data_IF_497353988923
#
_entry.id   IF_497353988923
#
_cell.length_a   1.000
_cell.length_b   1.000
_cell.length_c   1.000
_cell.angle_alpha   90.00
_cell.angle_beta   90.00
_cell.angle_gamma   90.00
#
_symmetry.space_group_name_H-M   'P 1'
#
loop_
_entity.id
_entity.type
_entity.pdbx_description
1 polymer ?
#
# COMPACT_ATOMS: atom_id res chain seq x y z
N UNK A 1 -20.39 28.40 -41.06
CA UNK A 1 -20.73 28.69 -39.83
C UNK A 1 -21.02 27.60 -38.90
N UNK A 2 -20.30 26.79 -38.81
CA UNK A 2 -20.17 25.74 -38.12
C UNK A 2 -19.73 25.26 -36.98
N UNK A 3 -20.86 25.26 -36.25
CA UNK A 3 -21.32 25.03 -34.29
C UNK A 3 -20.47 23.36 -33.85
N UNK A 4 -19.94 24.21 -33.14
CA UNK A 4 -18.82 23.16 -32.96
C UNK A 4 -19.54 22.72 -31.34
N UNK A 5 -20.54 21.91 -31.20
CA UNK A 5 -21.00 21.17 -29.79
C UNK A 5 -19.90 20.95 -29.22
N UNK A 6 -19.57 21.06 -27.92
CA UNK A 6 -18.65 20.27 -26.72
C UNK A 6 -19.30 19.55 -26.15
N UNK A 7 -18.61 18.06 -26.26
CA UNK A 7 -19.60 17.21 -25.29
C UNK A 7 -19.07 17.63 -24.17
N UNK A 8 -20.28 17.36 -23.10
CA UNK A 8 -19.93 17.33 -21.38
C UNK A 8 -18.67 16.96 -21.24
N UNK A 9 -17.97 17.60 -20.79
CA UNK A 9 -16.85 16.64 -19.94
C UNK A 9 -17.94 16.29 -18.18
N UNK A 10 -17.26 15.13 -18.52
CA UNK A 10 -18.42 14.35 -16.68
C UNK A 10 -17.04 15.01 -15.39
N UNK A 11 -17.22 16.33 -15.18
CA UNK A 11 -16.76 16.57 -13.80
C UNK A 11 -17.29 15.66 -12.87
N UNK A 12 -16.65 14.95 -11.86
CA UNK A 12 -17.15 14.20 -11.19
C UNK A 12 -17.56 15.26 -9.78
N UNK A 13 -18.59 15.64 -9.80
CA UNK A 13 -19.17 16.45 -8.93
C UNK A 13 -19.10 16.29 -6.89
N UNK A 14 -18.94 16.72 -6.26
CA UNK A 14 -19.01 16.04 -4.74
C UNK A 14 -20.00 14.93 -4.57
N UNK A 15 -21.29 14.89 -5.41
CA UNK A 15 -22.60 14.39 -5.46
C UNK A 15 -21.98 13.02 -5.88
N UNK A 16 -20.89 12.55 -7.01
CA UNK A 16 -20.17 11.93 -6.84
C UNK A 16 -19.47 10.66 -5.74
N UNK A 17 -18.91 11.22 -5.27
CA UNK A 17 -18.25 10.90 -3.81
C UNK A 17 -19.07 10.56 -2.92
N UNK A 18 -19.96 11.11 -2.86
CA UNK A 18 -21.64 10.87 -2.03
C UNK A 18 -22.14 9.63 -2.25
N UNK A 19 -22.56 9.39 -3.57
CA UNK A 19 -23.05 8.16 -3.87
C UNK A 19 -21.71 6.49 -3.89
N UNK A 20 -20.78 7.61 -4.18
CA UNK A 20 -19.86 6.07 -3.42
C UNK A 20 -19.85 5.54 -2.64
N UNK A 21 -19.70 6.57 -1.24
CA UNK A 21 -20.17 6.34 0.15
C UNK A 21 -21.17 5.26 0.37
N UNK A 22 -22.90 5.64 -0.08
CA UNK A 22 -23.81 5.35 -0.23
C UNK A 22 -23.87 3.69 -0.78
N UNK A 23 -22.96 3.58 -1.73
CA UNK A 23 -23.21 2.30 -1.95
C UNK A 23 -22.99 1.01 -1.32
N UNK A 24 -21.98 1.52 -0.53
CA UNK A 24 -21.22 0.39 0.73
C UNK A 24 -21.85 0.45 1.81
N UNK A 25 -22.62 1.39 2.24
CA UNK A 25 -23.52 1.60 3.58
C UNK A 25 -24.99 0.60 3.42
N UNK A 26 -25.16 -0.74 3.69
CA UNK A 26 -26.18 -1.67 3.53
C UNK A 26 -25.49 -2.69 4.49
N UNK A 27 -25.90 -2.41 5.90
CA UNK A 27 -26.80 -3.36 6.90
C UNK A 27 -25.80 -4.66 7.34
N UNK A 28 -24.76 -5.17 6.99
CA UNK A 28 -24.31 -6.17 7.31
C UNK A 28 -22.22 -6.16 7.49
N UNK A 29 -21.81 -4.67 7.38
CA UNK A 29 -20.94 -4.39 6.77
C UNK A 29 -20.12 -3.75 7.47
N UNK A 30 -20.94 -2.92 8.94
CA UNK A 30 -20.42 -1.91 9.98
C UNK A 30 -19.47 -2.23 10.55
N UNK A 31 -18.84 -3.44 11.15
CA UNK A 31 -17.84 -3.75 11.63
C UNK A 31 -16.40 -5.04 10.35
N UNK A 32 -16.60 -4.61 9.25
CA UNK A 32 -15.63 -5.35 8.53
C UNK A 32 -14.78 -4.11 7.66
N UNK A 33 -13.52 -3.91 7.55
CA UNK A 33 -12.63 -3.58 7.19
C UNK A 33 -12.44 -3.71 5.64
N UNK A 34 -13.15 -2.89 4.54
CA UNK A 34 -13.16 -3.93 2.51
C UNK A 34 -11.47 -2.97 2.74
N UNK A 35 -11.10 -3.98 2.06
CA UNK A 35 -9.56 -3.85 1.28
C UNK A 35 -9.62 -4.56 -0.03
N UNK A 36 -8.73 -3.42 -1.19
CA UNK A 36 -9.07 -3.84 -2.45
C UNK A 36 -7.62 -4.79 -3.03
N UNK A 37 -7.66 -5.87 -2.91
CA UNK A 37 -6.41 -6.44 -3.88
C UNK A 37 -6.45 -6.20 -5.33
N UNK A 38 -5.48 -6.02 -6.23
CA UNK A 38 -5.21 -6.07 -7.19
C UNK A 38 -4.72 -7.09 -7.85
N UNK A 39 -4.73 -7.81 -8.46
CA UNK A 39 -4.14 -8.75 -9.57
C UNK A 39 -3.43 -8.14 -10.88
N UNK A 40 -2.40 -8.22 -10.82
CA UNK A 40 -1.45 -7.88 -12.01
C UNK A 40 -1.85 -8.45 -13.61
N UNK A 41 -2.09 -7.35 -14.28
CA UNK A 41 -2.39 -8.36 -16.08
C UNK A 41 -1.18 -8.13 -16.41
N UNK A 42 -0.35 -6.51 -16.18
CA UNK A 42 0.79 -6.26 -16.80
C UNK A 42 1.56 -5.20 -16.00
N UNK A 43 2.48 -5.40 -16.00
CA UNK A 43 3.33 -6.80 -15.95
C UNK A 43 2.69 -7.36 -15.62
N UNK A 44 2.99 -9.28 -16.04
CA UNK A 44 2.64 -10.40 -14.70
C UNK A 44 3.03 -10.70 -13.97
N UNK A 45 4.12 -9.86 -13.04
CA UNK A 45 4.68 -9.42 -11.95
C UNK A 45 4.74 -7.89 -11.63
N UNK A 46 5.01 -7.69 -10.20
CA UNK A 46 5.48 -6.56 -9.89
C UNK A 46 5.69 -6.71 -8.34
N UNK A 47 6.61 -5.33 -8.19
CA UNK A 47 7.66 -5.70 -6.85
C UNK A 47 9.12 -6.09 -7.39
N UNK A 48 9.30 -6.62 -6.58
CA UNK A 48 11.14 -6.52 -5.99
C UNK A 48 11.64 -7.84 -6.58
N UNK A 49 12.39 -7.71 -7.44
CA UNK A 49 13.20 -9.09 -8.12
C UNK A 49 14.55 -8.96 -7.71
N UNK A 50 15.14 -10.55 -7.28
CA UNK A 50 16.39 -10.45 -6.61
C UNK A 50 17.23 -11.65 -7.77
N UNK A 51 18.34 -11.59 -8.30
CA UNK A 51 19.39 -12.71 -8.58
C UNK A 51 20.53 -12.44 -8.42
N UNK A 52 21.61 -13.40 -8.58
CA UNK A 52 22.82 -13.55 -8.59
C UNK A 52 23.39 -12.75 -9.92
N UNK A 53 24.34 -11.80 -10.25
CA UNK A 53 25.49 -12.26 -11.70
C UNK A 53 26.35 -13.11 -11.19
N UNK A 54 26.71 -12.88 -12.45
CA UNK A 54 27.96 -13.91 -12.78
C UNK A 54 29.50 -14.32 -11.78
N UNK A 55 29.43 -12.91 -11.45
CA UNK A 55 30.23 -12.75 -9.84
C UNK A 55 29.75 -13.36 -8.76
N UNK A 56 28.20 -13.70 -8.51
CA UNK A 56 27.89 -14.04 -6.99
C UNK A 56 27.39 -12.84 -6.77
N UNK A 57 27.24 -11.48 -7.16
CA UNK A 57 26.67 -10.38 -6.37
C UNK A 57 25.68 -9.99 -6.58
N UNK A 58 24.66 -9.57 -5.49
CA UNK A 58 23.47 -9.74 -5.34
C UNK A 58 22.85 -8.33 -6.53
N UNK A 59 22.40 -8.60 -7.93
CA UNK A 59 21.42 -7.94 -8.62
C UNK A 59 19.98 -7.76 -8.04
N UNK A 60 19.56 -6.60 -7.81
CA UNK A 60 18.17 -5.72 -7.31
C UNK A 60 17.36 -5.66 -8.64
N UNK A 61 16.34 -6.02 -8.63
CA UNK A 61 15.55 -4.82 -10.19
C UNK A 61 13.98 -4.65 -9.43
N UNK A 62 13.59 -4.17 -9.94
CA UNK A 62 12.06 -3.84 -9.98
C UNK A 62 11.17 -4.24 -11.22
N UNK A 63 10.20 -4.89 -10.95
CA UNK A 63 9.81 -5.05 -12.03
C UNK A 63 8.37 -4.71 -12.37
N UNK A 64 8.56 -3.30 -12.58
CA UNK A 64 7.93 -1.70 -12.80
C UNK A 64 6.26 -1.90 -11.95
N UNK A 65 6.06 -1.37 -12.51
CA UNK A 65 4.82 -0.52 -11.31
C UNK A 65 3.02 -1.59 -12.37
N UNK A 66 2.48 -1.17 -11.65
CA UNK A 66 1.12 -2.01 -12.25
C UNK A 66 0.50 -0.80 -13.38
N UNK A 67 0.37 -1.78 -14.50
CA UNK A 67 -0.01 -0.96 -15.56
C UNK A 67 -1.72 -1.43 -15.85
N UNK A 68 -2.16 -2.78 -15.88
CA UNK A 68 -3.31 -3.04 -15.51
C UNK A 68 -3.08 -4.06 -14.92
N UNK A 69 -4.51 -4.48 -14.29
CA UNK A 69 -4.80 -5.32 -12.96
C UNK A 69 -6.43 -5.35 -13.28
N UNK A 70 -6.88 -7.02 -12.39
CA UNK A 70 -7.75 -6.91 -11.89
C UNK A 70 -8.23 -6.49 -10.32
N UNK A 71 -9.07 -5.25 -9.83
CA UNK A 71 -9.10 -5.06 -8.77
C UNK A 71 -10.23 -6.00 -8.06
N UNK A 72 -10.27 -6.94 -6.92
CA UNK A 72 -11.38 -7.18 -5.95
C UNK A 72 -11.34 -6.47 -4.45
N UNK A 73 -12.44 -6.39 -3.78
CA UNK A 73 -12.89 -5.90 -2.51
C UNK A 73 -12.94 -6.99 -1.77
N UNK A 74 -12.28 -7.69 -0.87
CA UNK A 74 -12.33 -8.30 0.18
C UNK A 74 -13.11 -7.49 1.76
N UNK A 75 -13.50 -8.00 2.87
CA UNK A 75 -13.50 -7.21 3.73
C UNK A 75 -12.98 -8.51 5.06
N UNK A 76 -12.88 -7.44 6.42
CA UNK A 76 -11.93 -8.07 7.12
C UNK A 76 -12.63 -8.05 8.22
N UNK A 77 -13.27 -8.81 9.40
CA UNK A 77 -13.51 -8.41 10.84
C UNK A 77 -12.55 -8.39 11.83
N UNK A 78 -10.92 -8.71 11.53
CA UNK A 78 -10.35 -9.03 12.66
C UNK A 78 -8.89 -8.82 11.82
N UNK A 79 -7.79 -8.05 12.60
CA UNK A 79 -6.50 -8.09 11.71
C UNK A 79 -6.21 -9.89 11.34
N UNK A 80 -6.67 -10.74 11.98
CA UNK A 80 -5.68 -11.88 11.76
C UNK A 80 -6.41 -12.53 10.80
N UNK A 81 -7.77 -12.13 10.09
CA UNK A 81 -8.61 -12.57 8.82
C UNK A 81 -7.43 -11.76 8.26
N UNK A 82 -7.02 -10.70 8.01
CA UNK A 82 -6.26 -9.73 7.07
C UNK A 82 -4.90 -10.23 7.08
N UNK A 83 -4.78 -10.89 8.14
CA UNK A 83 -3.04 -11.65 8.04
C UNK A 83 -2.74 -12.89 7.52
N UNK A 84 -4.14 -13.46 7.66
CA UNK A 84 -4.25 -14.92 6.62
C UNK A 84 -4.33 -14.54 5.32
N UNK A 85 -5.13 -13.37 4.61
CA UNK A 85 -5.17 -13.31 3.72
C UNK A 85 -3.69 -12.69 3.46
N UNK A 86 -3.29 -11.93 4.22
CA UNK A 86 -1.47 -11.57 3.20
C UNK A 86 -1.02 -12.60 2.83
N UNK A 87 -0.89 -13.65 4.06
CA UNK A 87 0.03 -14.65 3.46
C UNK A 87 -0.16 -15.60 2.31
N UNK A 88 -1.10 -14.93 1.89
CA UNK A 88 -1.72 -15.91 0.32
C UNK A 88 -1.07 -15.16 -1.08
N UNK A 89 -0.56 -14.21 -0.46
CA UNK A 89 -0.45 -12.89 -1.59
C UNK A 89 1.01 -13.47 -2.22
N UNK A 90 0.90 -13.39 -3.47
CA UNK A 90 1.74 -13.63 -4.70
C UNK A 90 2.57 -12.23 -5.56
N UNK A 91 3.91 -12.83 -6.06
CA UNK A 91 4.35 -11.34 -6.57
C UNK A 91 3.74 -10.27 -7.76
N UNK A 92 2.31 -10.93 -7.99
CA UNK A 92 1.70 -10.37 -9.26
C UNK A 92 0.29 -9.67 -8.10
N UNK A 93 0.64 -9.71 -7.06
CA UNK A 93 -0.82 -9.04 -6.41
C UNK A 93 -0.27 -8.08 -5.38
N UNK A 94 -0.84 -6.95 -5.46
CA UNK A 94 -0.98 -5.84 -4.49
C UNK A 94 -2.66 -5.62 -3.31
N UNK A 95 -2.10 -4.95 -2.44
CA UNK A 95 -3.14 -4.03 -1.87
C UNK A 95 -3.55 -3.08 -2.22
N UNK A 96 -4.41 -2.37 -2.08
CA UNK A 96 -5.21 -1.07 -1.83
C UNK A 96 -6.11 -0.59 -1.18
N UNK A 97 -5.65 -0.04 0.05
CA UNK A 97 -6.41 0.82 1.10
C UNK A 97 -7.92 1.00 0.76
N UNK A 98 -7.96 1.79 -0.35
CA UNK A 98 -9.20 2.54 -0.75
C UNK A 98 -10.10 1.59 -1.78
N UNK A 99 -11.52 1.84 -1.41
CA UNK A 99 -12.00 0.96 -2.14
C UNK A 99 -13.21 1.47 -3.35
N UNK A 100 -13.44 0.92 -4.56
CA UNK A 100 -14.24 1.03 -5.47
C UNK A 100 -15.73 1.34 -4.97
N UNK A 101 -16.32 1.84 -6.09
CA UNK A 101 -17.88 1.21 -6.30
C UNK A 101 -18.14 0.21 -6.84
N UNK A 102 -17.09 -0.88 -6.91
CA UNK A 102 -17.18 -1.85 -7.70
C UNK A 102 -16.64 -3.11 -6.83
N UNK A 103 -17.49 -4.40 -6.49
CA UNK A 103 -16.33 -5.16 -5.69
C UNK A 103 -15.62 -6.35 -7.00
N UNK A 104 -15.70 -6.10 -8.00
CA UNK A 104 -14.55 -6.34 -9.22
C UNK A 104 -14.75 -5.11 -10.18
N UNK A 105 -13.43 -4.95 -11.13
CA UNK A 105 -13.42 -4.07 -11.91
C UNK A 105 -12.30 -4.36 -12.69
N UNK A 106 -11.87 -3.75 -13.52
CA UNK A 106 -10.60 -3.85 -14.25
C UNK A 106 -9.63 -2.57 -14.50
N UNK A 107 -8.67 -2.34 -13.43
CA UNK A 107 -7.85 -1.42 -13.25
C UNK A 107 -6.72 -0.80 -14.75
N UNK A 108 -6.75 0.23 -15.46
CA UNK A 108 -6.06 0.39 -16.21
C UNK A 108 -5.30 1.90 -16.06
N UNK A 109 -4.93 2.33 -16.76
CA UNK A 109 -3.98 3.76 -16.87
C UNK A 109 -4.71 4.69 -17.11
N UNK A 110 -5.16 5.53 -16.32
CA UNK A 110 -6.18 6.77 -16.62
C UNK A 110 -5.82 7.59 -17.84
N UNK A 111 -4.84 7.64 -18.74
CA UNK A 111 -4.64 7.95 -19.95
C UNK A 111 -5.55 7.74 -20.73
N UNK A 112 -5.92 6.09 -20.43
CA UNK A 112 -6.68 4.77 -21.22
C UNK A 112 -8.23 5.08 -21.17
N UNK A 113 -8.47 5.52 -20.07
CA UNK A 113 -10.13 5.28 -19.68
C UNK A 113 -10.97 5.89 -21.20
N UNK A 114 -10.70 6.93 -21.64
CA UNK A 114 -11.62 7.19 -23.06
C UNK A 114 -11.33 6.55 -24.12
N UNK A 115 -10.61 5.91 -24.25
CA UNK A 115 -10.09 5.11 -25.13
C UNK A 115 -10.75 3.42 -24.99
N UNK A 116 -10.56 2.88 -23.76
CA UNK A 116 -11.47 1.72 -23.01
C UNK A 116 -12.13 1.21 -23.57
N UNK A 117 -12.83 0.18 -24.51
CA UNK A 117 -13.52 -0.60 -24.72
C UNK A 117 -14.67 -1.31 -23.57
N UNK A 118 -15.68 -0.57 -23.47
CA UNK A 118 -16.54 -1.66 -22.67
C UNK A 118 -16.36 -3.39 -22.43
N UNK A 119 -16.46 -3.80 -21.28
CA UNK A 119 -16.09 -5.11 -21.47
C UNK A 119 -17.05 -5.86 -20.08
N UNK A 120 -16.66 -7.21 -19.66
CA UNK A 120 -17.59 -7.36 -18.30
C UNK A 120 -17.58 -6.59 -17.17
N UNK A 121 -16.55 -6.30 -16.80
CA UNK A 121 -16.00 -5.61 -15.95
C UNK A 121 -16.10 -4.50 -15.79
N UNK A 122 -16.66 -3.58 -15.05
CA UNK A 122 -16.21 -2.36 -15.23
C UNK A 122 -14.57 -1.77 -15.34
N UNK A 123 -14.75 -0.77 -15.86
CA UNK A 123 -13.10 0.06 -15.95
C UNK A 123 -12.65 1.56 -14.99
N UNK A 124 -12.05 1.03 -14.47
CA UNK A 124 -11.38 2.16 -13.17
C UNK A 124 -9.58 2.12 -13.49
N UNK A 125 -9.59 3.82 -13.44
CA UNK A 125 -8.57 3.78 -13.00
C UNK A 125 -7.65 4.14 -11.33
N UNK A 126 -6.71 3.55 -11.14
CA UNK A 126 -5.83 3.87 -9.67
C UNK A 126 -5.74 5.60 -9.94
N UNK A 127 -6.94 5.91 -9.28
CA UNK A 127 -6.81 7.92 -8.68
C UNK A 127 -7.44 7.97 -7.70
N UNK A 128 -7.51 8.85 -7.10
CA UNK A 128 -8.80 9.56 -5.95
C UNK A 128 -10.35 9.36 -6.14
N UNK A 129 -10.30 9.20 -7.74
CA UNK A 129 -11.75 9.83 -8.62
C UNK A 129 -12.61 8.58 -8.17
N UNK A 130 -11.37 7.27 -7.90
CA UNK A 130 -12.21 5.63 -8.01
C UNK A 130 -11.99 4.93 -6.97
N UNK A 131 -10.99 5.74 -5.81
CA UNK A 131 -10.73 5.16 -4.59
C UNK A 131 -10.55 5.77 -3.74
N UNK A 132 -11.32 5.30 -2.83
CA UNK A 132 -12.00 6.36 -1.47
C UNK A 132 -12.02 5.65 -0.56
N UNK A 133 -11.47 5.68 0.68
CA UNK A 133 -11.41 5.66 1.65
C UNK A 133 -13.10 5.21 2.21
N UNK A 134 -13.41 3.87 2.55
CA UNK A 134 -14.64 3.91 3.42
C UNK A 134 -15.46 4.77 4.56
N UNK A 135 -16.63 4.34 4.44
CA UNK A 135 -17.26 5.48 5.98
C UNK A 135 -17.51 4.11 6.84
N UNK A 136 -16.26 4.29 7.62
CA UNK A 136 -16.59 3.04 8.91
C UNK A 136 -15.21 2.40 8.80
N UNK A 137 -14.86 0.94 9.13
CA UNK A 137 -13.93 0.52 9.31
C UNK A 137 -13.24 0.27 8.21
N UNK A 138 -11.81 0.44 8.74
CA UNK A 138 -10.33 0.44 7.33
C UNK A 138 -9.36 -0.25 7.84
N UNK A 139 -8.84 -0.66 7.03
CA UNK A 139 -6.81 -1.05 7.12
C UNK A 139 -6.27 0.69 7.46
N UNK A 140 -5.81 1.14 8.35
CA UNK A 140 -4.39 2.05 8.53
C UNK A 140 -3.11 1.18 8.54
N UNK A 141 -2.66 1.10 7.41
CA UNK A 141 -0.75 0.85 7.24
C UNK A 141 -0.36 1.99 7.41
N UNK A 142 0.57 1.81 8.22
CA UNK A 142 1.86 2.05 8.72
C UNK A 142 3.53 1.79 8.33
N UNK A 143 3.67 2.54 6.75
CA UNK A 143 5.05 2.02 6.43
C UNK A 143 6.28 2.45 6.62
N UNK A 144 7.47 1.23 7.67
CA UNK A 144 8.11 1.70 8.36
C UNK A 144 9.71 1.39 7.50
N UNK A 145 10.23 2.44 6.31
CA UNK A 145 11.62 1.78 5.49
C UNK A 145 12.55 2.04 6.53
N UNK A 146 13.49 1.47 6.16
CA UNK A 146 15.08 1.97 6.82
C UNK A 146 15.49 2.87 6.44
N UNK A 147 16.18 4.03 7.11
CA UNK A 147 17.15 4.78 6.66
C UNK A 147 18.08 4.67 5.62
N UNK A 148 18.47 5.85 5.00
CA UNK A 148 19.37 5.27 3.87
C UNK A 148 20.82 6.37 4.21
N UNK A 149 21.20 6.75 5.45
CA UNK A 149 22.14 6.85 5.88
C UNK A 149 23.10 6.13 6.56
N UNK A 150 23.11 4.71 6.35
CA UNK A 150 23.41 3.57 6.48
C UNK A 150 23.20 3.09 8.18
N UNK A 151 22.92 3.77 8.83
CA UNK A 151 21.85 3.36 10.21
C UNK A 151 21.68 1.89 10.19
N UNK A 152 21.75 1.25 11.27
CA UNK A 152 21.01 -0.12 11.04
C UNK A 152 19.74 -0.08 11.35
N UNK A 153 18.77 -1.03 10.81
CA UNK A 153 17.15 -0.80 10.68
C UNK A 153 16.63 -1.28 12.73
N UNK A 154 15.38 -0.24 12.76
CA UNK A 154 15.14 -0.63 14.04
C UNK A 154 14.92 -2.14 13.99
N UNK A 155 15.18 -2.68 15.38
CA UNK A 155 14.36 -4.21 15.92
C UNK A 155 12.85 -4.32 15.42
N UNK A 156 11.74 -4.92 15.64
CA UNK A 156 10.87 -5.29 15.40
C UNK A 156 10.01 -4.45 16.76
N UNK A 157 10.84 -4.51 18.23
CA UNK A 157 10.71 -4.42 19.03
C UNK A 157 10.90 -2.90 19.52
N UNK A 158 11.59 -2.24 18.85
CA UNK A 158 12.45 -0.99 19.06
C UNK A 158 11.55 0.29 17.76
N UNK A 159 10.77 -0.48 16.66
CA UNK A 159 9.84 -0.22 16.17
C UNK A 159 8.32 0.02 16.18
N UNK A 160 8.24 -1.30 17.06
CA UNK A 160 6.77 -1.11 18.35
C UNK A 160 6.93 -0.04 19.13
N UNK A 161 8.10 0.00 20.16
CA UNK A 161 8.07 0.57 21.39
C UNK A 161 7.96 2.10 20.72
N UNK A 162 8.86 2.67 20.00
CA UNK A 162 8.40 4.25 19.25
C UNK A 162 7.21 4.31 18.79
N UNK A 163 6.45 4.00 18.31
CA UNK A 163 5.37 4.02 17.75
C UNK A 163 4.16 4.33 19.46
N UNK A 164 4.33 3.25 20.01
CA UNK A 164 3.81 3.41 21.32
C UNK A 164 3.85 4.61 22.11
N UNK A 165 5.21 5.03 22.09
CA UNK A 165 5.43 6.14 23.32
C UNK A 165 4.65 7.18 22.32
N UNK A 166 4.47 7.22 20.99
CA UNK A 166 3.62 8.47 20.28
C UNK A 166 2.07 8.25 20.37
N UNK A 167 1.65 6.61 20.28
CA UNK A 167 0.27 6.54 20.21
C UNK A 167 -0.25 5.32 21.58
N UNK A 168 -0.41 5.17 22.35
CA UNK A 168 0.25 4.54 24.05
C UNK A 168 -1.25 3.80 23.39
N UNK A 169 -2.30 4.10 22.86
CA UNK A 169 -3.70 2.71 23.09
C UNK A 169 -3.12 1.83 21.81
N UNK A 170 -2.36 1.81 20.95
CA UNK A 170 -1.77 0.84 19.74
C UNK A 170 -1.44 -0.42 20.56
N UNK A 171 -0.50 -0.32 21.77
CA UNK A 171 -0.28 -1.11 22.82
C UNK A 171 -1.42 -2.10 22.99
N UNK A 172 -2.52 -2.01 23.17
CA UNK A 172 -3.13 -2.75 23.46
C UNK A 172 -4.31 -2.94 22.84
N UNK A 173 -4.15 -2.62 21.07
CA UNK A 173 -4.87 -2.97 20.18
C UNK A 173 -4.46 -4.20 19.41
N UNK A 174 -5.54 -4.81 18.71
CA UNK A 174 -5.01 -5.71 17.88
C UNK A 174 -4.33 -5.08 16.58
N UNK A 175 -2.61 -5.11 16.45
CA UNK A 175 -1.79 -4.63 15.25
C UNK A 175 -1.19 -5.49 14.43
N UNK A 176 -0.44 -5.86 13.47
CA UNK A 176 0.13 -6.88 13.10
C UNK A 176 1.50 -6.16 11.95
N UNK A 177 2.33 -6.80 12.47
CA UNK A 177 3.83 -6.44 11.45
C UNK A 177 4.26 -7.29 10.53
N UNK A 178 4.51 -6.98 9.23
CA UNK A 178 4.21 -7.63 8.02
C UNK A 178 5.99 -7.05 7.47
N UNK A 179 6.76 -7.88 6.89
CA UNK A 179 8.06 -7.66 6.48
C UNK A 179 8.15 -7.18 4.92
N UNK A 180 9.13 -6.54 4.47
CA UNK A 180 8.73 -5.72 3.19
C UNK A 180 9.47 -7.08 2.04
N UNK A 181 9.01 -7.04 1.08
CA UNK A 181 9.39 -8.18 0.04
C UNK A 181 10.78 -7.68 -0.31
N UNK A 182 11.52 -6.60 0.64
CA UNK A 182 13.20 -6.87 0.15
C UNK A 182 13.96 -6.99 1.57
N UNK A 183 13.09 -7.44 2.28
CA UNK A 183 13.70 -8.02 3.70
C UNK A 183 13.96 -9.63 3.87
N UNK A 184 14.76 -10.36 4.47
CA UNK A 184 15.23 -11.51 4.63
C UNK A 184 15.45 -12.39 3.43
N UNK A 185 16.12 -11.86 2.52
CA UNK A 185 16.49 -12.34 1.10
C UNK A 185 17.63 -13.34 1.35
N UNK A 186 17.66 -15.14 1.36
CA UNK A 186 19.11 -15.74 1.19
C UNK A 186 19.17 -16.32 0.57
N UNK A 187 20.51 -16.32 0.29
CA UNK A 187 21.47 -17.73 -1.16
C UNK A 187 22.60 -18.34 -0.56
N UNK A 188 23.06 -19.22 -1.68
CA UNK A 188 23.99 -20.01 -0.81
C UNK A 188 24.70 -20.09 0.11
N UNK A 189 25.56 -18.81 0.43
CA UNK A 189 26.26 -18.52 1.43
C UNK A 189 25.55 -18.36 2.60
N UNK A 190 24.14 -17.97 2.77
CA UNK A 190 23.10 -17.81 4.06
C UNK A 190 22.57 -16.10 3.85
N UNK A 191 22.23 -15.80 4.62
CA UNK A 191 21.52 -14.48 4.75
C UNK A 191 22.29 -13.51 3.75
N UNK A 192 21.82 -13.01 2.44
CA UNK A 192 22.18 -11.72 2.26
C UNK A 192 21.95 -10.47 2.64
N UNK A 193 20.45 -9.97 2.33
CA UNK A 193 19.55 -9.27 3.09
C UNK A 193 19.32 -9.52 4.15
N UNK A 194 19.07 -8.73 5.39
CA UNK A 194 18.57 -9.31 6.57
C UNK A 194 17.27 -8.29 6.41
N UNK A 195 16.77 -7.71 7.65
CA UNK A 195 15.68 -6.78 7.89
C UNK A 195 15.70 -5.20 7.08
N UNK A 196 14.82 -5.20 6.31
CA UNK A 196 14.46 -3.56 5.81
C UNK A 196 13.18 -2.68 6.20
N UNK A 197 12.32 -2.73 5.21
CA UNK A 197 10.90 -2.01 5.11
C UNK A 197 10.16 -3.07 6.23
N UNK A 198 9.07 -2.68 6.68
CA UNK A 198 7.87 -2.96 7.28
C UNK A 198 6.74 -2.25 7.30
N UNK A 199 5.68 -3.25 7.17
CA UNK A 199 4.42 -2.46 7.99
C UNK A 199 3.67 -2.65 9.04
N UNK A 200 2.87 -1.88 9.78
CA UNK A 200 2.08 -2.38 10.73
C UNK A 200 1.21 -1.99 10.65
N UNK A 201 0.11 -2.53 10.61
CA UNK A 201 -1.53 -3.00 9.96
C UNK A 201 -2.43 -2.76 11.03
N UNK A 202 -3.06 -2.05 11.36
CA UNK A 202 -4.54 -2.10 11.85
C UNK A 202 -5.57 -1.24 12.00
N UNK A 203 -6.59 -2.17 12.52
CA UNK A 203 -8.01 -1.68 12.11
C UNK A 203 -8.33 -0.25 12.62
N UNK A 204 -9.16 1.09 12.17
CA UNK A 204 -9.36 1.90 12.58
C UNK A 204 -11.19 1.70 12.01
N UNK A 205 -11.35 2.74 13.33
CA UNK A 205 -12.90 2.75 13.05
C UNK A 205 -13.47 3.65 11.67
N UNK A 206 -13.04 4.76 11.65
CA UNK A 206 -13.16 5.59 10.41
C UNK A 206 -12.08 5.78 9.31
N UNK A 207 -11.89 5.02 8.01
CA UNK A 207 -11.37 5.12 7.18
C UNK A 207 -11.16 6.72 6.56
N UNK A 208 -12.17 7.35 7.00
CA UNK A 208 -12.07 8.71 6.52
C UNK A 208 -10.62 9.82 7.03
N UNK A 209 -10.40 9.16 8.12
CA UNK A 209 -9.97 9.90 9.15
C UNK A 209 -8.19 9.35 8.68
N UNK A 210 -8.14 8.32 8.21
CA UNK A 210 -6.61 7.88 7.87
C UNK A 210 -5.49 8.67 7.25
N UNK A 211 -5.92 9.84 6.59
CA UNK A 211 -4.86 10.61 6.02
C UNK A 211 -4.30 11.44 7.40
N UNK A 212 -5.47 11.87 8.05
CA UNK A 212 -5.09 13.01 9.07
C UNK A 212 -4.20 12.19 10.32
N UNK A 213 -4.89 10.92 10.63
CA UNK A 213 -4.21 10.24 11.40
C UNK A 213 -3.02 9.54 10.89
N UNK A 214 -2.34 9.70 10.12
CA UNK A 214 -1.24 8.97 9.36
C UNK A 214 -0.30 10.03 9.69
N UNK A 215 -0.50 11.40 9.07
CA UNK A 215 0.04 12.78 9.12
C UNK A 215 0.37 13.08 10.83
N UNK A 216 -0.59 13.14 11.41
CA UNK A 216 -0.38 13.49 12.61
C UNK A 216 0.20 12.41 13.65
N UNK A 217 0.30 11.04 13.30
CA UNK A 217 1.55 10.09 13.49
C UNK A 217 3.10 10.32 13.17
N UNK A 218 3.62 11.06 11.72
CA UNK A 218 4.38 11.23 11.63
C UNK A 218 5.04 12.74 12.26
N UNK A 219 4.10 13.19 12.75
CA UNK A 219 4.65 14.99 13.08
C UNK A 219 4.62 14.51 14.83
N UNK A 220 3.76 13.41 15.33
CA UNK A 220 4.13 13.17 17.13
C UNK A 220 5.68 12.32 16.88
N UNK A 221 5.94 11.38 16.03
CA UNK A 221 7.37 10.61 15.90
C UNK A 221 8.44 11.87 16.07
N UNK A 222 7.78 12.85 15.17
CA UNK A 222 9.02 13.98 14.94
C UNK A 222 9.62 14.72 15.83
N UNK A 223 8.14 14.93 16.79
CA UNK A 223 8.15 15.77 17.98
C UNK A 223 8.89 15.04 19.26
N UNK A 224 9.08 13.51 19.41
CA UNK A 224 9.29 12.53 20.14
C UNK A 224 10.93 12.34 19.80
N UNK A 225 11.20 13.27 19.09
CA UNK A 225 12.52 12.50 18.31
C UNK A 225 12.84 12.36 17.61
N UNK A 226 12.10 11.34 16.98
CA UNK A 226 12.42 10.33 15.96
C UNK A 226 12.69 10.81 14.76
N UNK A 227 12.49 11.98 14.50
CA UNK A 227 12.70 12.64 13.13
C UNK A 227 14.13 12.75 12.63
N UNK A 228 14.13 12.82 11.29
CA UNK A 228 15.74 13.79 10.86
C UNK A 228 15.54 14.73 9.31
N UNK A 229 16.17 14.94 8.88
CA UNK A 229 16.47 15.80 8.03
C UNK A 229 16.99 14.93 6.80
N UNK A 230 16.59 14.71 5.66
CA UNK A 230 17.10 14.38 4.71
C UNK A 230 17.35 15.20 3.49
N UNK A 231 18.74 15.25 3.14
CA UNK A 231 18.91 15.84 1.77
C UNK A 231 18.63 15.04 0.75
N UNK A 232 17.81 16.17 -0.42
CA UNK A 232 17.46 15.06 -1.37
C UNK A 232 18.53 15.32 -2.64
N UNK A 233 18.71 15.02 -3.52
CA UNK A 233 19.79 14.47 -4.61
C UNK A 233 18.89 16.14 -5.64
N UNK A 234 18.35 16.84 -5.41
CA UNK A 234 18.18 18.60 -5.97
C UNK A 234 18.52 19.10 -4.54
N UNK A 235 18.61 19.03 -3.52
CA UNK A 235 19.46 19.61 -2.28
C UNK A 235 18.53 20.25 -1.58
N UNK A 236 17.36 19.44 -1.57
CA UNK A 236 15.93 19.83 -0.75
C UNK A 236 15.90 19.13 0.47
N UNK A 237 15.83 20.00 1.85
CA UNK A 237 15.25 19.42 2.91
C UNK A 237 14.03 18.49 3.15
N UNK A 238 14.29 17.20 3.72
CA UNK A 238 12.94 16.73 3.64
C UNK A 238 12.55 16.20 4.98
N UNK A 239 11.91 16.76 5.51
CA UNK A 239 11.71 15.86 6.64
C UNK A 239 10.79 14.68 6.72
N UNK A 240 11.73 13.74 7.24
CA UNK A 240 11.66 12.35 7.85
C UNK A 240 11.57 12.05 8.84
N UNK A 241 10.54 11.05 9.14
CA UNK A 241 10.56 10.28 10.16
C UNK A 241 10.87 8.78 10.22
N UNK A 242 10.46 7.57 11.37
CA UNK A 242 10.63 6.22 11.18
C UNK A 242 9.67 5.54 10.42
N UNK A 243 8.41 6.25 9.78
CA UNK A 243 7.73 5.78 8.85
C UNK A 243 7.45 6.79 8.11
N UNK A 244 6.94 6.43 6.69
CA UNK A 244 6.42 7.12 5.63
C UNK A 244 5.36 7.75 5.83
N UNK A 245 5.30 8.88 5.35
CA UNK A 245 4.05 9.90 5.16
C UNK A 245 2.95 9.95 4.11
N UNK A 246 3.49 9.23 2.58
CA UNK A 246 3.23 9.51 1.63
C UNK A 246 2.21 8.11 0.95
N UNK A 247 2.06 7.28 2.34
CA UNK A 247 1.46 6.02 1.73
C UNK A 247 0.08 6.43 2.20
N UNK A 248 -0.09 7.63 2.74
CA UNK A 248 -1.90 7.50 2.97
C UNK A 248 -2.79 8.04 2.18
N UNK A 249 -2.55 7.68 1.14
CA UNK A 249 -3.50 8.16 0.01
C UNK A 249 -4.08 6.86 -0.42
N UNK A 250 -5.88 6.79 -0.69
CA UNK A 250 -6.21 5.35 -0.71
C UNK A 250 -6.25 4.57 -1.97
N UNK A 251 -5.74 5.01 -3.14
CA UNK A 251 -5.35 4.55 -4.26
C UNK A 251 -3.72 4.28 -4.15
N UNK A 252 -2.85 4.35 -3.20
CA UNK A 252 -1.60 4.10 -2.77
C UNK A 252 -1.28 2.14 -3.13
N UNK A 253 -0.25 2.10 -3.90
CA UNK A 253 0.13 0.29 -4.10
C UNK A 253 0.48 0.14 -2.36
N UNK A 254 0.21 -0.91 -2.21
CA UNK A 254 1.40 -1.94 -1.19
C UNK A 254 1.35 -2.74 -1.58
N UNK A 255 2.53 -3.56 -2.04
CA UNK A 255 3.57 -4.68 -2.42
C UNK A 255 3.79 -5.40 -1.36
N UNK A 256 2.51 -6.27 -1.13
CA UNK A 256 2.34 -6.84 -0.28
C UNK A 256 3.07 -8.25 -0.65
N UNK A 257 3.10 -9.09 -1.65
CA UNK A 257 3.75 -10.00 -2.20
C UNK A 257 5.05 -10.10 -1.69
N UNK A 258 5.77 -11.87 -1.67
CA UNK A 258 6.76 -12.03 -1.61
C UNK A 258 7.84 -11.19 -3.22
N UNK A 259 9.61 -11.20 -2.55
CA UNK A 259 10.10 -11.14 -3.48
C UNK A 259 10.09 -12.21 -4.76
N UNK A 260 10.39 -11.38 -5.80
CA UNK A 260 10.59 -12.88 -7.20
C UNK A 260 12.08 -12.99 -6.99
N UNK A 261 12.71 -14.43 -6.28
CA UNK A 261 13.73 -14.44 -6.63
C UNK A 261 14.44 -15.67 -7.73
N UNK A 262 15.50 -15.56 -7.99
CA UNK A 262 16.19 -16.49 -9.15
C UNK A 262 16.31 -18.19 -8.36
N UNK A 263 16.51 -18.90 -8.52
CA UNK A 263 16.85 -20.54 -8.41
C UNK A 263 18.26 -20.43 -7.25
N UNK A 264 18.63 -19.33 -6.73
CA UNK A 264 19.63 -19.49 -6.12
C UNK A 264 19.46 -18.62 -4.84
N UNK A 265 17.62 -18.54 -5.04
CA UNK A 265 17.68 -17.15 -3.80
C UNK A 265 16.65 -17.95 -3.54
N UNK A 266 15.86 -17.42 -2.35
CA UNK A 266 15.00 -17.75 -1.18
C UNK A 266 14.51 -16.16 -0.53
N UNK A 267 13.52 -16.12 -0.50
CA UNK A 267 12.38 -14.94 0.69
C UNK A 267 12.60 -15.78 1.82
N UNK A 268 12.87 -15.68 3.45
CA UNK A 268 12.48 -16.45 4.41
C UNK A 268 11.65 -15.35 5.34
N UNK A 269 10.26 -14.80 4.90
CA UNK A 269 9.99 -13.45 5.87
C UNK A 269 9.84 -14.32 7.45
N UNK A 270 9.75 -13.95 8.29
CA UNK A 270 9.31 -14.17 9.95
C UNK A 270 7.92 -14.03 9.87
#
# INVERSE_FOLDING_TARGET
MLNCESSPVVVATEKVVESLSDSFNRSDNDNKAPVTFITSVKPSRIGKCFSLDEAGELVKTSSGNLVEGIAEVKTFGTIADFMAELVKMTPDKVAVYGVSPHAKARVIPQRMLGDAKAGKLPIIARTRSHFCYPNGMAVLMIDADTRKDGSAPLSDEELLERLYAVWPALRNHPHALWHSSSSFINGPGGQIIGLRGRRVYVLVQDGHDIQRAGKTLFKRLQLAGFGHIEISKSSKMLEKSIIDDTVYWPEHLDFIGGAVCDQRLHQDRP
#
